data_IF_072589452973
#
_entry.id   IF_072589452973
#
_cell.length_a   1.000
_cell.length_b   1.000
_cell.length_c   1.000
_cell.angle_alpha   90.00
_cell.angle_beta   90.00
_cell.angle_gamma   90.00
#
_symmetry.space_group_name_H-M   'P 1'
#
loop_
_entity.id
_entity.type
_entity.pdbx_description
1 polymer ?
#
# COMPACT_ATOMS: atom_id res chain seq x y z
N UNK A 1 9.31 -23.84 -12.65
CA UNK A 1 7.91 -22.94 -12.15
C UNK A 1 7.76 -21.70 -13.02
N UNK A 2 6.65 -22.06 -14.07
CA UNK A 2 6.45 -20.68 -14.79
C UNK A 2 5.75 -19.50 -13.86
N UNK A 3 7.00 -18.73 -14.80
CA UNK A 3 6.78 -16.91 -14.18
C UNK A 3 5.86 -16.29 -15.04
N UNK A 4 4.35 -15.27 -14.35
CA UNK A 4 3.86 -14.88 -14.97
C UNK A 4 4.36 -13.73 -15.41
N UNK A 5 4.09 -13.36 -16.69
CA UNK A 5 4.59 -12.06 -17.45
C UNK A 5 4.13 -10.34 -16.47
N UNK A 6 4.78 -9.85 -16.61
CA UNK A 6 4.63 -8.50 -16.37
C UNK A 6 3.16 -7.91 -17.34
N UNK A 7 1.88 -8.32 -16.91
CA UNK A 7 0.66 -7.18 -17.38
C UNK A 7 0.52 -6.04 -16.87
N UNK A 8 0.97 -4.83 -17.49
CA UNK A 8 0.16 -3.75 -18.49
C UNK A 8 -0.37 -2.98 -17.22
N UNK A 9 0.61 -1.84 -17.03
CA UNK A 9 0.13 -0.56 -17.00
C UNK A 9 -0.28 0.61 -17.75
N UNK A 10 -2.03 0.35 -18.02
CA UNK A 10 -2.87 1.68 -18.22
C UNK A 10 -2.55 2.72 -17.74
N UNK A 11 -1.51 3.40 -17.96
CA UNK A 11 -1.34 5.40 -17.45
C UNK A 11 -2.78 5.79 -18.24
N UNK A 12 -4.01 5.78 -17.58
CA UNK A 12 -4.76 6.72 -17.56
C UNK A 12 -4.79 7.80 -16.96
N UNK A 13 -4.59 8.70 -17.76
CA UNK A 13 -4.34 10.20 -17.93
C UNK A 13 -6.00 10.43 -17.99
N UNK A 14 -6.93 10.50 -16.79
CA UNK A 14 -8.33 10.90 -17.04
C UNK A 14 -7.76 12.43 -16.19
N UNK A 15 -8.20 13.47 -16.91
CA UNK A 15 -8.04 14.91 -16.50
C UNK A 15 -9.80 15.07 -15.71
N UNK A 16 -9.71 14.77 -14.61
CA UNK A 16 -10.78 14.32 -13.53
C UNK A 16 -10.87 14.55 -12.79
N UNK A 17 -9.40 14.76 -11.73
CA UNK A 17 -8.95 13.73 -10.89
C UNK A 17 -7.98 15.16 -9.24
N UNK A 18 -8.46 15.97 -9.31
CA UNK A 18 -7.67 17.04 -8.23
C UNK A 18 -8.20 16.27 -7.09
N UNK A 19 -9.17 15.65 -6.79
CA UNK A 19 -9.44 15.41 -5.20
C UNK A 19 -9.00 14.06 -5.57
N UNK A 20 -9.06 13.11 -6.15
CA UNK A 20 -9.18 11.94 -6.31
C UNK A 20 -7.49 11.10 -6.35
N UNK A 21 -6.63 12.43 -6.62
CA UNK A 21 -4.88 12.75 -6.53
C UNK A 21 -4.39 12.38 -5.36
N UNK A 22 -5.25 13.58 -5.00
CA UNK A 22 -5.07 13.69 -2.61
C UNK A 22 -5.17 12.49 -2.15
N UNK A 23 -6.24 11.72 -2.29
CA UNK A 23 -6.53 10.51 -2.03
C UNK A 23 -5.39 9.34 -2.16
N UNK A 24 -4.76 9.31 -3.39
CA UNK A 24 -4.07 8.56 -3.46
C UNK A 24 -2.37 8.51 -3.40
N UNK A 25 -2.24 10.29 -3.68
CA UNK A 25 -1.28 10.95 -2.86
C UNK A 25 -0.95 10.54 -1.02
N UNK A 26 -2.27 11.03 -0.72
CA UNK A 26 -2.40 10.88 0.90
C UNK A 26 -2.25 9.19 1.27
N UNK A 27 -2.39 8.05 0.57
CA UNK A 27 -2.07 6.53 0.62
C UNK A 27 -0.54 6.21 0.43
N UNK A 28 -0.37 6.48 -0.82
CA UNK A 28 0.98 6.54 -0.84
C UNK A 28 1.82 7.11 0.06
N UNK A 29 1.82 8.29 0.92
CA UNK A 29 2.76 8.87 1.97
C UNK A 29 2.32 7.69 3.15
N UNK A 30 1.34 7.18 3.80
CA UNK A 30 0.76 6.58 4.45
C UNK A 30 2.25 5.04 4.52
N UNK A 31 1.58 4.70 3.36
CA UNK A 31 2.71 3.20 2.96
C UNK A 31 4.11 3.32 3.08
N UNK A 32 4.67 4.83 2.83
CA UNK A 32 5.73 4.96 2.76
C UNK A 32 6.47 5.31 4.47
N UNK A 33 5.50 6.10 4.93
CA UNK A 33 5.58 6.14 6.59
C UNK A 33 6.12 4.81 6.64
N UNK A 34 4.81 4.11 6.79
CA UNK A 34 5.08 2.52 7.79
C UNK A 34 5.95 1.45 6.73
N UNK A 35 6.30 2.29 5.80
CA UNK A 35 7.59 1.18 5.07
C UNK A 35 9.01 1.76 6.15
N UNK A 36 8.78 3.12 6.39
CA UNK A 36 10.27 3.33 6.84
C UNK A 36 10.18 3.11 8.02
N UNK A 37 8.85 3.14 9.06
CA UNK A 37 8.74 2.58 10.25
C UNK A 37 8.90 1.36 10.31
N UNK A 38 8.86 0.18 9.78
CA UNK A 38 9.09 -0.97 9.46
C UNK A 38 10.78 -1.14 9.41
N UNK A 39 11.40 -0.51 8.53
CA UNK A 39 12.47 -0.78 8.25
C UNK A 39 13.61 -0.53 9.06
N UNK A 40 12.98 0.78 10.27
CA UNK A 40 13.61 1.43 11.38
C UNK A 40 13.62 0.07 12.49
N UNK A 41 12.23 -0.55 12.41
CA UNK A 41 12.00 -1.66 13.88
C UNK A 41 12.76 -2.60 13.44
N UNK A 42 12.47 -3.34 12.08
CA UNK A 42 13.56 -4.58 12.02
C UNK A 42 14.96 -3.99 12.34
N UNK A 43 15.45 -2.73 11.74
CA UNK A 43 17.11 -2.35 12.10
C UNK A 43 17.20 -2.35 13.81
N UNK A 44 16.29 -1.83 14.78
CA UNK A 44 16.57 -1.31 16.01
C UNK A 44 16.17 -2.98 16.49
N UNK A 45 15.76 -4.16 15.97
CA UNK A 45 15.05 -5.48 16.28
C UNK A 45 14.74 -5.15 17.27
N UNK A 46 13.02 -4.63 16.65
CA UNK A 46 11.98 -4.73 17.33
C UNK A 46 11.30 -5.98 17.69
N UNK A 47 10.26 -6.29 18.57
CA UNK A 47 10.02 -7.67 18.42
C UNK A 47 9.17 -8.09 17.36
N UNK A 48 8.85 -9.61 16.92
CA UNK A 48 8.93 -10.43 15.64
C UNK A 48 7.20 -9.87 15.45
N UNK A 49 6.09 -10.15 16.86
CA UNK A 49 4.94 -9.51 16.66
C UNK A 49 4.38 -7.84 15.84
N UNK A 50 5.31 -7.04 16.43
CA UNK A 50 5.72 -5.62 15.88
C UNK A 50 5.68 -5.37 14.60
N UNK A 51 6.89 -6.30 13.94
CA UNK A 51 7.27 -6.42 12.93
C UNK A 51 6.15 -7.28 12.00
N UNK A 52 5.36 -8.18 12.42
CA UNK A 52 4.30 -8.42 12.04
C UNK A 52 3.09 -8.18 11.77
N UNK A 53 2.80 -7.02 12.58
CA UNK A 53 1.45 -6.29 12.35
C UNK A 53 2.03 -5.15 11.91
N UNK A 54 3.34 -4.29 11.82
CA UNK A 54 3.12 -3.63 10.83
C UNK A 54 3.69 -4.37 9.46
N UNK A 55 3.99 -5.27 8.84
CA UNK A 55 3.64 -5.47 7.38
C UNK A 55 2.01 -6.00 7.18
N UNK A 56 1.63 -6.57 8.31
CA UNK A 56 0.03 -6.58 7.80
C UNK A 56 -0.81 -5.24 7.60
N UNK A 57 -0.49 -4.44 8.54
CA UNK A 57 -1.00 -3.01 8.42
C UNK A 57 -0.47 -2.47 6.87
N UNK A 58 1.07 -2.16 6.31
CA UNK A 58 1.34 -2.13 5.10
C UNK A 58 0.79 -2.87 3.87
N UNK A 59 0.65 -3.83 4.15
CA UNK A 59 -0.17 -4.90 3.31
C UNK A 59 -2.00 -4.59 3.05
N UNK A 60 -2.33 -4.34 4.27
CA UNK A 60 -3.63 -3.71 4.07
C UNK A 60 -3.95 -2.54 3.24
N UNK A 61 -2.91 -1.43 3.49
CA UNK A 61 -2.91 -0.22 2.71
C UNK A 61 -1.97 -0.63 1.23
N UNK A 62 -1.49 -1.27 1.06
CA UNK A 62 -0.82 -1.99 -0.38
C UNK A 62 -2.24 -2.42 -1.33
N UNK A 63 -2.74 -3.27 -0.46
CA UNK A 63 -4.31 -4.06 -1.29
C UNK A 63 -5.15 -3.25 -1.49
N UNK A 64 -5.69 -2.15 -0.70
CA UNK A 64 -6.70 -1.29 -0.39
C UNK A 64 -6.43 -0.06 -1.36
N UNK A 65 -5.29 0.45 -1.68
CA UNK A 65 -4.46 0.66 -2.76
C UNK A 65 -4.47 0.42 -4.35
N UNK A 66 -4.26 -0.53 -4.23
CA UNK A 66 -4.12 -0.98 -5.44
C UNK A 66 -5.92 -1.64 -6.21
N UNK A 67 -6.38 -2.18 -5.15
CA UNK A 67 -7.99 -2.69 -5.48
C UNK A 67 -8.96 -2.15 -4.37
N UNK A 68 -9.34 -0.96 -4.59
CA UNK A 68 -10.33 -0.72 -3.81
C UNK A 68 -11.60 -1.11 -4.20
N UNK A 69 -11.50 -2.40 -4.70
CA UNK A 69 -13.23 -3.34 -5.33
C UNK A 69 -13.27 -4.33 -3.79
N UNK A 70 -12.40 -4.64 -3.25
CA UNK A 70 -12.29 -5.57 -1.39
C UNK A 70 -13.76 -5.05 -0.97
N UNK A 71 -14.03 -6.59 -0.86
CA UNK A 71 -15.57 -6.13 -0.59
C UNK A 71 -15.57 -6.60 1.03
N UNK A 72 -15.57 -5.22 1.55
CA UNK A 72 -15.11 -5.55 3.10
C UNK A 72 -14.78 -4.03 3.85
N UNK A 73 -14.73 -3.05 3.19
CA UNK A 73 -14.42 -1.97 3.76
C UNK A 73 -15.82 -0.95 4.02
N UNK A 74 -16.50 -0.62 4.91
CA UNK A 74 -17.96 0.23 5.46
C UNK A 74 -17.60 2.10 4.70
N UNK A 75 -18.45 2.12 3.97
CA UNK A 75 -18.26 3.02 3.31
C UNK A 75 -18.96 4.36 4.47
#
# INVERSE_FOLDING_TARGET
>A
LPVNPLSEHPTVITQGSACSQDDLTHKLADIVKINNQLRRNEQNGAAAHVIAEDVKLLQFHVATMVDNELPGLPR
#
